data_IF_767920964837
#
_entry.id   IF_767920964837
#
_cell.length_a   1.000
_cell.length_b   1.000
_cell.length_c   1.000
_cell.angle_alpha   90.00
_cell.angle_beta   90.00
_cell.angle_gamma   90.00
#
_symmetry.space_group_name_H-M   'P 1'
#
loop_
_entity.id
_entity.type
_entity.pdbx_description
1 polymer ?
#
# COMPACT_ATOMS: atom_id res chain seq x y z
N UNK A 1 -7.51 6.80 -17.20
CA UNK A 1 -8.57 7.31 -16.56
C UNK A 1 -9.81 7.18 -16.83
N UNK A 2 -10.90 6.93 -16.37
CA UNK A 2 -11.87 6.56 -16.37
C UNK A 2 -13.04 7.20 -15.47
N UNK A 3 -14.46 7.44 -16.23
CA UNK A 3 -15.37 8.27 -15.16
C UNK A 3 -14.71 9.09 -14.10
N UNK A 4 -13.88 10.10 -14.62
CA UNK A 4 -13.27 11.18 -13.46
C UNK A 4 -12.20 10.37 -12.26
N UNK A 5 -12.11 9.17 -12.50
CA UNK A 5 -11.24 8.24 -11.46
C UNK A 5 -9.99 8.31 -12.11
N UNK A 6 -8.65 8.09 -11.07
CA UNK A 6 -7.12 8.12 -11.87
C UNK A 6 -6.70 6.14 -11.16
N UNK A 7 -6.99 5.55 -11.74
CA UNK A 7 -5.81 4.41 -11.85
C UNK A 7 -4.83 4.41 -11.84
N UNK A 8 -3.88 3.44 -10.68
CA UNK A 8 -2.39 2.98 -11.52
C UNK A 8 -2.44 1.62 -11.76
N UNK A 9 -1.71 1.21 -12.40
CA UNK A 9 -0.72 -0.32 -12.53
C UNK A 9 0.73 -0.01 -12.40
N UNK A 10 1.55 -0.76 -11.27
CA UNK A 10 2.45 -0.98 -11.05
C UNK A 10 3.04 -2.04 -11.21
N UNK A 11 3.81 -2.43 -12.54
CA UNK A 11 4.72 -3.92 -12.23
C UNK A 11 5.72 -4.19 -11.72
N UNK A 12 5.60 -5.17 -10.54
CA UNK A 12 6.87 -5.38 -9.65
C UNK A 12 7.84 -6.50 -10.10
N UNK A 13 8.77 -6.45 -11.34
CA UNK A 13 9.65 -7.63 -11.61
C UNK A 13 10.19 -8.37 -10.41
N UNK A 14 10.29 -7.91 -9.05
CA UNK A 14 10.73 -8.79 -7.81
C UNK A 14 10.01 -8.50 -6.78
N UNK A 15 9.16 -9.50 -6.49
CA UNK A 15 8.44 -9.45 -5.20
C UNK A 15 8.43 -10.49 -3.64
N UNK A 16 8.73 -9.50 -2.72
CA UNK A 16 8.98 -11.07 -0.99
C UNK A 16 7.47 -10.58 -1.31
N UNK A 17 7.01 -11.53 -0.79
CA UNK A 17 5.43 -11.47 -0.61
C UNK A 17 5.48 -10.86 1.24
N UNK A 18 6.12 -11.69 1.55
CA UNK A 18 5.95 -11.14 3.11
C UNK A 18 6.48 -9.84 4.07
N UNK A 19 7.50 -9.32 3.54
CA UNK A 19 8.09 -7.74 3.75
C UNK A 19 7.70 -7.45 2.78
N UNK A 20 7.90 -6.87 1.42
CA UNK A 20 8.19 -6.10 0.68
C UNK A 20 6.77 -6.04 0.63
N UNK A 21 5.67 -6.84 -0.23
CA UNK A 21 4.90 -5.95 -1.03
C UNK A 21 3.79 -5.40 -0.22
N UNK A 22 3.13 -5.93 1.41
CA UNK A 22 2.73 -4.85 1.96
C UNK A 22 3.00 -3.48 2.01
N UNK A 23 4.31 -3.19 1.94
CA UNK A 23 5.09 -1.61 1.91
C UNK A 23 5.11 -1.17 0.70
N UNK A 24 4.63 -1.82 -0.55
CA UNK A 24 5.10 -1.79 -1.90
C UNK A 24 3.25 -1.05 -2.20
N UNK A 25 2.01 -2.06 -1.61
CA UNK A 25 1.49 -1.61 -2.32
C UNK A 25 0.61 0.00 -1.40
N UNK A 26 1.05 -0.33 0.03
CA UNK A 26 0.94 0.97 0.82
C UNK A 26 1.22 2.30 0.68
N UNK A 27 2.74 2.38 -0.44
CA UNK A 27 3.32 3.60 -1.15
C UNK A 27 2.30 4.08 -2.59
N UNK A 28 2.59 2.92 -3.30
CA UNK A 28 2.08 3.27 -4.46
C UNK A 28 0.45 3.75 -4.72
N UNK A 29 -0.19 3.15 -3.33
CA UNK A 29 -1.52 3.76 -3.01
C UNK A 29 -2.02 5.03 -2.39
N UNK A 30 -0.88 4.91 -1.94
CA UNK A 30 -0.77 6.48 -0.49
C UNK A 30 -0.02 7.39 -2.41
N UNK A 31 0.53 7.44 -3.09
CA UNK A 31 1.04 7.85 -4.63
C UNK A 31 -0.22 8.08 -5.41
N UNK A 32 -1.08 6.97 -5.67
CA UNK A 32 -2.01 7.27 -6.37
C UNK A 32 -3.50 8.00 -5.88
N UNK A 33 -3.26 8.24 -4.72
CA UNK A 33 -4.01 9.20 -4.03
C UNK A 33 -4.04 10.82 -4.07
N UNK A 34 -2.66 10.88 -3.98
CA UNK A 34 -1.60 12.18 -4.02
C UNK A 34 -1.91 12.89 -5.45
N UNK A 35 -1.66 11.86 -6.76
CA UNK A 35 -1.55 12.62 -7.86
C UNK A 35 -3.14 12.25 -7.69
N UNK A 36 -3.98 11.82 -7.35
CA UNK A 36 -5.47 12.05 -7.51
C UNK A 36 -6.09 13.36 -7.31
N UNK A 37 -5.40 13.56 -5.88
CA UNK A 37 -5.69 14.77 -5.39
C UNK A 37 -5.78 16.29 -5.84
N UNK A 38 -4.02 16.24 -6.20
CA UNK A 38 -3.52 17.17 -7.18
C UNK A 38 -3.82 17.63 -8.76
N UNK A 39 -4.31 16.26 -8.93
CA UNK A 39 -4.89 16.70 -10.20
C UNK A 39 -6.41 16.71 -10.39
N UNK A 40 -6.91 16.66 -9.55
CA UNK A 40 -8.73 17.00 -9.26
C UNK A 40 -9.45 15.94 -10.23
N UNK A 41 -8.76 14.63 -9.96
CA UNK A 41 -9.44 13.17 -9.69
C UNK A 41 -10.04 12.43 -8.71
N UNK A 42 -10.70 11.63 -8.58
CA UNK A 42 -11.33 10.86 -7.80
C UNK A 42 -9.80 9.52 -7.89
N UNK A 43 -9.66 9.03 -6.80
CA UNK A 43 -9.26 7.55 -6.61
C UNK A 43 -9.84 6.39 -7.74
N UNK A 44 -9.49 5.41 -8.55
CA UNK A 44 -9.65 4.23 -9.25
C UNK A 44 -8.81 3.38 -8.47
N UNK A 45 -8.95 2.47 -8.62
CA UNK A 45 -8.12 1.38 -9.11
C UNK A 45 -6.74 1.05 -8.78
N UNK A 46 -5.64 0.75 -7.66
CA UNK A 46 -4.85 0.15 -8.03
C UNK A 46 -4.33 -1.49 -8.13
N UNK A 47 -3.74 -1.49 -9.42
CA UNK A 47 -3.37 -2.97 -9.91
C UNK A 47 -2.01 -3.03 -9.68
N UNK A 48 -2.01 -4.34 -9.56
CA UNK A 48 -0.20 -4.55 -8.66
C UNK A 48 -0.01 -5.94 -9.37
N UNK A 49 0.45 -6.11 -10.46
CA UNK A 49 1.01 -6.73 -11.17
C UNK A 49 2.86 -7.43 -10.74
N UNK A 50 2.53 -8.89 -10.67
CA UNK A 50 3.87 -9.06 -10.08
C UNK A 50 4.36 -10.31 -10.93
N UNK A 51 5.98 -10.32 -11.75
CA UNK A 51 6.78 -10.79 -11.82
C UNK A 51 7.92 -11.91 -10.85
N UNK A 52 8.81 -12.08 -10.51
CA UNK A 52 9.13 -12.79 -9.48
C UNK A 52 8.44 -12.82 -8.09
N UNK A 53 7.71 -13.65 -7.92
CA UNK A 53 6.99 -13.75 -6.72
C UNK A 53 7.32 -14.67 -5.59
N UNK A 54 8.04 -14.16 -4.79
CA UNK A 54 8.39 -15.35 -3.78
C UNK A 54 8.46 -15.14 -2.17
N UNK A 55 8.30 -16.08 -1.73
CA UNK A 55 7.99 -16.15 0.13
C UNK A 55 9.37 -16.65 0.59
N UNK A 56 10.70 -16.37 1.25
CA UNK A 56 11.65 -16.92 1.69
C UNK A 56 11.72 -17.77 2.39
N UNK A 57 12.25 -19.32 3.05
CA UNK A 57 12.28 -20.19 3.60
C UNK A 57 12.02 -20.34 5.16
N UNK A 58 13.25 -18.24 5.23
CA UNK A 58 12.05 -18.14 6.78
C UNK A 58 11.68 -17.56 7.25
N UNK A 59 10.51 -17.31 6.12
CA UNK A 59 9.65 -16.80 6.46
C UNK A 59 7.96 -17.62 6.25
N UNK A 60 8.07 -19.13 6.69
CA UNK A 60 7.23 -19.75 6.05
C UNK A 60 6.47 -20.03 7.32
N UNK A 61 6.76 -20.17 9.08
CA UNK A 61 6.47 -20.16 9.92
C UNK A 61 5.69 -18.43 10.41
N UNK A 62 6.50 -17.64 9.78
CA UNK A 62 5.65 -16.21 9.96
C UNK A 62 3.79 -16.08 9.09
N UNK A 63 4.27 -16.41 7.71
CA UNK A 63 3.13 -16.89 6.92
C UNK A 63 2.26 -17.28 7.20
N UNK A 64 2.51 -18.77 7.72
CA UNK A 64 1.32 -19.74 8.55
C UNK A 64 0.61 -19.02 9.68
N UNK A 65 1.58 -18.60 10.49
CA UNK A 65 1.12 -17.29 11.17
C UNK A 65 0.01 -15.88 10.77
N UNK A 66 0.10 -15.65 10.14
CA UNK A 66 -0.31 -14.71 9.09
C UNK A 66 -1.58 -15.03 8.60
N UNK A 67 -1.89 -16.10 8.21
CA UNK A 67 -3.15 -16.99 7.41
C UNK A 67 -4.25 -17.69 8.46
N UNK A 68 -3.27 -17.26 9.81
CA UNK A 68 -4.58 -17.83 10.97
C UNK A 68 -5.47 -16.48 11.50
N UNK A 69 -5.20 -15.28 10.94
CA UNK A 69 -5.80 -14.41 11.50
C UNK A 69 -6.78 -13.91 10.46
N UNK A 70 -7.51 -13.70 11.17
CA UNK A 70 -8.95 -12.83 10.41
C UNK A 70 -8.91 -11.46 10.14
N UNK A 71 -9.07 -11.25 8.37
CA UNK A 71 -8.59 -9.33 8.25
C UNK A 71 -9.47 -9.06 8.92
N UNK A 72 -8.58 -7.34 9.20
CA UNK A 72 -9.62 -6.32 9.91
C UNK A 72 -10.31 -5.46 8.91
N UNK A 73 -11.21 -4.45 9.78
CA UNK A 73 -11.60 -3.33 8.52
C UNK A 73 -10.68 -2.47 8.22
N UNK A 74 -10.77 -2.47 6.67
CA UNK A 74 -9.73 -1.80 6.05
C UNK A 74 -9.61 -0.31 6.51
N UNK A 75 -8.00 0.45 6.68
CA UNK A 75 -8.37 1.94 6.98
C UNK A 75 -9.13 2.96 6.06
N UNK A 76 -9.24 3.92 6.34
CA UNK A 76 -9.14 5.33 5.03
C UNK A 76 -8.18 6.17 5.36
N UNK A 77 -7.19 6.37 3.84
CA UNK A 77 -6.61 7.41 4.13
C UNK A 77 -7.24 9.26 3.75
N UNK A 78 -6.73 9.75 4.47
CA UNK A 78 -7.06 11.30 4.97
C UNK A 78 -5.60 11.98 4.38
N UNK A 79 -5.88 12.84 3.13
CA UNK A 79 -4.82 14.00 3.11
C UNK A 79 -5.69 15.12 2.93
N UNK A 80 -4.57 16.27 3.32
CA UNK A 80 -4.53 17.59 3.39
C UNK A 80 -4.93 18.16 2.40
N UNK A 81 -6.71 18.33 2.15
CA UNK A 81 -7.27 19.25 0.87
C UNK A 81 -6.49 20.51 0.68
N UNK A 82 -6.08 21.20 1.09
CA UNK A 82 -5.42 22.36 0.37
C UNK A 82 -4.53 21.92 0.00
N UNK A 83 -3.38 20.85 0.01
CA UNK A 83 -2.20 20.79 -1.34
C UNK A 83 -2.76 20.16 -2.27
N UNK A 84 -1.75 21.26 -3.05
CA UNK A 84 -2.77 21.20 -4.72
C UNK A 84 -1.11 21.09 -5.44
N UNK A 85 0.10 20.74 -4.93
CA UNK A 85 1.45 19.84 -5.76
C UNK A 85 1.84 18.83 -4.93
N UNK A 86 2.22 17.96 -5.95
CA UNK A 86 2.81 17.01 -5.21
C UNK A 86 4.26 16.54 -3.84
N UNK A 87 4.98 18.04 -4.27
CA UNK A 87 5.93 18.02 -3.86
C UNK A 87 5.54 18.79 -2.23
N UNK A 88 4.36 19.09 -2.10
CA UNK A 88 4.39 20.49 -1.06
C UNK A 88 3.72 19.20 0.22
N UNK A 89 3.56 17.78 -0.37
CA UNK A 89 2.81 17.12 0.59
C UNK A 89 4.16 16.66 1.77
N UNK A 90 3.51 17.11 2.94
CA UNK A 90 4.50 16.34 4.20
C UNK A 90 3.56 15.22 4.84
N UNK A 91 4.88 15.10 6.13
CA UNK A 91 4.02 13.84 6.69
C UNK A 91 2.35 14.33 7.84
N UNK A 92 2.43 15.17 7.97
CA UNK A 92 1.32 16.00 9.06
C UNK A 92 0.21 16.04 8.11
N UNK A 93 0.54 15.84 6.32
CA UNK A 93 -0.74 15.87 5.35
C UNK A 93 -1.20 14.75 5.34
N UNK A 94 -1.32 13.88 5.93
CA UNK A 94 -1.52 12.15 5.29
C UNK A 94 -1.77 11.88 6.92
N UNK A 95 -2.83 11.13 6.74
CA UNK A 95 -3.21 10.41 8.09
C UNK A 95 -4.34 9.61 8.24
N UNK A 96 -3.84 8.45 8.78
CA UNK A 96 -4.77 7.47 8.72
C UNK A 96 -5.49 7.03 9.60
N UNK A 97 -7.11 6.66 9.29
CA UNK A 97 -8.23 6.93 9.52
C UNK A 97 -8.29 5.26 10.32
N UNK A 98 -8.96 5.00 11.31
CA UNK A 98 -9.51 3.65 11.59
C UNK A 98 -8.26 1.91 11.56
N UNK A 99 -7.22 2.78 11.74
CA UNK A 99 -6.38 1.58 11.37
C UNK A 99 -6.36 0.45 12.69
N UNK A 100 -6.64 -0.37 12.84
CA UNK A 100 -6.20 -1.72 13.45
C UNK A 100 -6.04 -2.66 12.94
N UNK A 101 -4.95 -3.27 13.81
CA UNK A 101 -3.49 -4.50 13.49
C UNK A 101 -3.86 -5.27 14.17
N UNK A 102 -3.16 -6.59 13.71
CA UNK A 102 -2.60 -7.80 14.90
C UNK A 102 -1.24 -6.68 15.08
N UNK A 103 -0.78 -7.90 16.61
CA UNK A 103 0.13 -7.80 16.76
C UNK A 103 1.54 -8.22 16.30
N UNK A 104 2.40 -7.10 15.49
CA UNK A 104 3.69 -7.50 14.69
C UNK A 104 3.75 -8.86 14.61
N UNK A 105 4.51 -9.35 13.20
CA UNK A 105 5.30 -10.47 12.62
C UNK A 105 6.05 -10.01 12.34
N UNK A 106 7.47 -10.93 13.26
CA UNK A 106 9.14 -10.20 12.79
C UNK A 106 9.53 -11.13 12.02
N UNK A 107 10.10 -10.57 10.89
CA UNK A 107 10.89 -11.31 9.94
C UNK A 107 12.19 -10.82 9.47
N UNK A 108 13.06 -11.47 9.59
CA UNK A 108 14.81 -11.22 8.65
C UNK A 108 14.74 -10.73 7.02
N UNK A 109 15.53 -10.21 7.27
CA UNK A 109 15.37 -9.36 6.23
C UNK A 109 16.44 -10.53 5.07
N UNK A 110 16.07 -11.09 4.51
CA UNK A 110 17.36 -11.84 3.28
C UNK A 110 17.12 -11.15 2.13
N UNK A 111 18.41 -11.61 1.45
CA UNK A 111 19.23 -10.84 0.59
C UNK A 111 20.05 -12.40 -0.44
#
# INVERSE_FOLDING_TARGET
LSNNKLSCQMYQRSADVFLGVPFNIASYALLTHMIAQVCGYDVGDFIHTFGDTHIYLNHIEQVDLQLTREPMKLPKLKLNPLVDKIEDFKYEDIEILDYNSHPSIKGKISV
#
